data_IF_090659854372
#
_entry.id   IF_090659854372
#
_cell.length_a   1.000
_cell.length_b   1.000
_cell.length_c   1.000
_cell.angle_alpha   90.00
_cell.angle_beta   90.00
_cell.angle_gamma   90.00
#
_symmetry.space_group_name_H-M   'P 1'
#
loop_
_entity.id
_entity.type
_entity.pdbx_description
1 polymer ?
#
# COMPACT_ATOMS: atom_id res chain seq x y z
N UNK A 1 39.73 -11.90 12.16
CA UNK A 1 39.27 -11.05 10.70
C UNK A 1 38.35 -11.80 9.78
N UNK A 2 38.31 -12.86 9.98
CA UNK A 2 37.10 -13.78 9.31
C UNK A 2 35.52 -12.90 9.03
N UNK A 3 35.43 -12.47 10.48
CA UNK A 3 33.79 -12.16 10.91
C UNK A 3 33.62 -10.99 10.33
N UNK A 4 34.62 -10.38 10.02
CA UNK A 4 34.24 -8.89 9.66
C UNK A 4 33.89 -9.08 8.26
N UNK A 5 35.08 -9.55 7.23
CA UNK A 5 34.59 -9.83 5.96
C UNK A 5 33.26 -9.99 5.73
N UNK A 6 32.56 -11.13 6.56
CA UNK A 6 31.39 -11.98 6.58
C UNK A 6 30.11 -10.58 6.60
N UNK A 7 30.44 -9.67 7.50
CA UNK A 7 29.80 -8.81 7.55
C UNK A 7 29.80 -7.99 6.80
N UNK A 8 31.28 -7.08 6.31
CA UNK A 8 31.12 -6.26 4.88
C UNK A 8 30.31 -7.18 3.54
N UNK A 9 30.59 -8.23 3.16
CA UNK A 9 29.94 -9.03 2.48
C UNK A 9 28.53 -8.99 2.01
N UNK A 10 27.75 -9.10 3.47
CA UNK A 10 26.48 -8.65 4.08
C UNK A 10 25.84 -7.90 3.49
N UNK A 11 26.53 -6.78 4.31
CA UNK A 11 26.31 -5.26 4.10
C UNK A 11 26.11 -4.68 2.22
N UNK A 12 27.12 -5.11 1.78
CA UNK A 12 27.40 -5.03 0.11
C UNK A 12 25.88 -5.65 -0.74
N UNK A 13 25.66 -6.90 -0.32
CA UNK A 13 24.12 -7.78 -0.75
C UNK A 13 23.01 -6.43 -0.63
N UNK A 14 22.84 -5.95 1.16
CA UNK A 14 21.62 -5.44 1.78
C UNK A 14 22.01 -3.91 1.13
N UNK A 15 23.11 -3.46 0.61
CA UNK A 15 23.40 -2.45 -0.33
C UNK A 15 23.13 -2.55 -2.02
N UNK A 16 23.64 -3.98 -2.30
CA UNK A 16 23.26 -3.90 -3.77
C UNK A 16 21.29 -3.96 -3.73
N UNK A 17 20.27 -4.34 -3.46
CA UNK A 17 19.19 -4.32 -3.34
C UNK A 17 18.34 -2.80 -2.80
N UNK A 18 19.49 -2.24 -2.82
CA UNK A 18 18.67 -0.72 -2.49
C UNK A 18 19.01 0.10 -4.24
N UNK A 19 19.10 -0.30 -5.21
CA UNK A 19 19.49 0.04 -6.33
C UNK A 19 17.83 -0.08 -7.50
N UNK A 20 16.81 -0.87 -7.23
CA UNK A 20 16.09 -0.64 -8.18
C UNK A 20 15.12 0.75 -8.62
N UNK A 21 15.05 0.86 -9.84
CA UNK A 21 14.32 2.44 -10.03
C UNK A 21 12.91 2.13 -11.22
N UNK A 22 12.77 1.12 -11.47
CA UNK A 22 11.68 0.83 -12.40
C UNK A 22 10.29 0.05 -11.22
N UNK A 23 9.64 1.12 -11.58
CA UNK A 23 8.45 0.85 -10.93
C UNK A 23 7.46 -0.80 -11.39
N UNK A 24 7.44 -1.90 -11.96
CA UNK A 24 7.05 -2.28 -11.98
C UNK A 24 7.37 -3.90 -11.59
N UNK A 25 9.20 -3.81 -12.05
CA UNK A 25 9.43 -5.10 -10.51
C UNK A 25 9.83 -4.84 -9.43
N UNK A 26 9.94 -3.35 -8.90
CA UNK A 26 9.95 -2.90 -7.81
C UNK A 26 7.90 -3.24 -7.18
N UNK A 27 7.30 -2.80 -7.61
CA UNK A 27 6.06 -2.88 -6.88
C UNK A 27 5.70 -4.62 -7.20
N UNK A 28 5.87 -5.35 -7.88
CA UNK A 28 5.62 -6.79 -8.03
C UNK A 28 5.92 -7.79 -7.62
N UNK A 29 7.54 -6.99 -7.03
CA UNK A 29 8.35 -7.76 -6.16
C UNK A 29 8.03 -7.78 -4.45
N UNK A 30 7.72 -6.47 -4.22
CA UNK A 30 6.88 -6.21 -2.78
C UNK A 30 5.92 -6.18 -2.57
N UNK A 31 4.71 -6.60 -3.63
CA UNK A 31 3.35 -6.94 -3.64
C UNK A 31 3.51 -8.78 -3.73
N UNK A 32 4.39 -9.54 -4.40
CA UNK A 32 4.79 -11.03 -3.80
C UNK A 32 5.10 -10.88 -2.42
N UNK A 33 6.14 -10.31 -1.59
CA UNK A 33 6.17 -10.51 -0.67
C UNK A 33 5.08 -9.85 0.47
N UNK A 34 4.55 -9.04 0.05
CA UNK A 34 3.57 -8.74 0.85
C UNK A 34 2.61 -9.68 0.99
N UNK A 35 1.96 -10.13 -0.24
CA UNK A 35 1.47 -11.56 -0.24
C UNK A 35 1.82 -12.66 0.40
N UNK A 36 3.04 -13.37 0.53
CA UNK A 36 3.47 -14.28 1.05
C UNK A 36 3.40 -13.77 2.76
N UNK A 37 3.58 -13.00 3.20
CA UNK A 37 3.47 -12.22 4.58
C UNK A 37 1.81 -12.51 5.14
N UNK A 38 0.96 -11.95 4.39
CA UNK A 38 -0.61 -11.76 4.33
C UNK A 38 -0.52 -13.83 4.43
N UNK A 39 -0.69 -14.78 3.42
CA UNK A 39 -0.61 -16.26 3.27
C UNK A 39 -0.22 -16.71 4.65
N UNK A 40 0.89 -16.08 5.29
CA UNK A 40 1.45 -16.64 6.36
C UNK A 40 0.54 -16.76 7.83
N UNK A 41 0.13 -15.09 7.74
CA UNK A 41 -0.72 -14.70 8.37
C UNK A 41 -2.11 -15.63 8.16
N UNK A 42 -2.73 -15.65 7.24
CA UNK A 42 -4.20 -15.82 6.90
C UNK A 42 -3.86 -18.01 7.53
N UNK A 43 -2.46 -18.63 6.93
CA UNK A 43 -2.53 -19.77 7.71
C UNK A 43 -2.81 -20.22 9.10
N UNK A 44 -1.96 -19.15 9.82
CA UNK A 44 -1.98 -18.97 11.41
C UNK A 44 -3.70 -18.99 12.25
N UNK A 45 -4.36 -18.08 11.29
CA UNK A 45 -5.80 -17.48 11.32
C UNK A 45 -6.73 -19.00 11.13
N UNK A 46 -6.64 -19.42 9.93
CA UNK A 46 -6.77 -21.01 9.04
C UNK A 46 -6.76 -22.22 10.72
N UNK A 47 -5.36 -22.37 10.88
CA UNK A 47 -5.04 -23.16 12.31
C UNK A 47 -5.46 -23.33 13.01
N UNK A 48 -5.87 -22.08 13.59
CA UNK A 48 -6.49 -21.69 14.69
C UNK A 48 -8.01 -21.67 14.70
N UNK A 49 -8.46 -21.56 13.55
CA UNK A 49 -9.94 -21.93 13.55
C UNK A 49 -11.09 -21.10 13.38
N UNK A 50 -9.82 -19.40 13.40
CA UNK A 50 -10.54 -18.03 13.11
C UNK A 50 -10.93 -18.05 11.57
N UNK A 51 -10.18 -18.11 10.76
CA UNK A 51 -10.66 -18.08 9.71
C UNK A 51 -11.02 -19.28 8.53
N UNK A 52 -12.31 -19.20 8.34
CA UNK A 52 -12.71 -19.72 7.26
C UNK A 52 -11.98 -20.72 5.73
N UNK A 53 -11.45 -19.59 5.76
CA UNK A 53 -11.11 -19.92 4.30
C UNK A 53 -9.49 -19.16 3.66
N UNK A 54 -9.07 -20.08 3.15
CA UNK A 54 -7.51 -19.76 2.62
C UNK A 54 -7.89 -18.64 1.46
N UNK A 55 -6.84 -18.07 1.21
CA UNK A 55 -6.74 -16.68 -0.21
C UNK A 55 -6.40 -17.55 -1.51
N UNK A 56 -5.94 -19.00 -1.37
CA UNK A 56 -5.50 -19.74 -2.38
C UNK A 56 -7.14 -20.18 -2.90
N UNK A 57 -8.35 -20.31 -1.75
CA UNK A 57 -9.17 -20.87 -2.20
C UNK A 57 -9.85 -19.71 -2.53
N UNK A 58 -10.00 -18.35 -2.52
CA UNK A 58 -10.69 -17.23 -2.81
C UNK A 58 -10.21 -17.12 -4.41
N UNK A 59 -9.18 -16.97 -4.73
CA UNK A 59 -8.63 -16.79 -6.07
C UNK A 59 -8.61 -18.37 -6.91
N UNK A 60 -8.24 -19.14 -6.45
CA UNK A 60 -9.03 -20.83 -6.81
C UNK A 60 -10.09 -20.37 -7.59
N UNK A 61 -11.25 -19.91 -6.59
CA UNK A 61 -12.80 -20.19 -7.08
C UNK A 61 -13.28 -19.09 -7.71
N UNK A 62 -12.51 -18.55 -8.37
CA UNK A 62 -12.40 -17.66 -9.66
C UNK A 62 -12.86 -18.41 -11.04
N UNK A 63 -11.82 -19.53 -11.16
CA UNK A 63 -11.76 -20.42 -12.32
C UNK A 63 -12.45 -21.61 -11.97
N UNK A 64 -12.32 -22.41 -10.70
CA UNK A 64 -12.54 -23.69 -10.29
C UNK A 64 -13.98 -23.55 -9.26
N UNK A 65 -14.16 -24.75 -9.63
CA UNK A 65 -15.63 -24.91 -8.23
C UNK A 65 -15.10 -25.14 -7.22
N UNK A 66 -16.18 -24.21 -5.73
CA UNK A 66 -15.38 -24.60 -4.60
C UNK A 66 -15.43 -26.03 -3.83
N UNK A 67 -15.71 -26.93 -4.31
CA UNK A 67 -15.98 -27.76 -3.86
C UNK A 67 -14.31 -29.33 -4.36
N UNK A 68 -14.01 -28.49 -5.84
CA UNK A 68 -12.48 -28.98 -6.03
C UNK A 68 -11.21 -28.25 -5.49
N UNK A 69 -11.64 -27.41 -4.86
CA UNK A 69 -10.37 -26.15 -4.23
C UNK A 69 -10.29 -27.39 -2.71
N UNK A 70 -11.20 -28.42 -2.64
CA UNK A 70 -10.52 -29.57 -1.49
C UNK A 70 -8.82 -30.63 -1.87
N UNK A 71 -8.89 -30.47 -3.09
CA UNK A 71 -8.34 -31.19 -3.84
C UNK A 71 -7.05 -30.15 -3.72
N UNK A 72 -5.44 -31.11 -3.71
CA UNK A 72 -4.13 -30.65 -3.44
C UNK A 72 -4.26 -29.55 -4.82
N UNK A 73 -3.96 -30.12 -5.82
CA UNK A 73 -4.04 -29.82 -7.04
C UNK A 73 -4.36 -28.30 -7.77
N UNK A 74 -5.68 -28.64 -7.12
CA UNK A 74 -6.37 -27.36 -7.85
C UNK A 74 -5.73 -26.22 -6.59
N UNK A 75 -6.19 -26.26 -5.46
CA UNK A 75 -5.06 -25.30 -4.52
C UNK A 75 -4.14 -24.52 -4.67
N UNK A 76 -3.28 -25.40 -5.09
CA UNK A 76 -1.96 -25.25 -5.61
C UNK A 76 -2.31 -24.15 -6.88
N UNK A 77 -2.76 -24.19 -7.93
CA UNK A 77 -3.37 -23.04 -9.18
C UNK A 77 -3.84 -22.40 -8.52
N UNK A 78 -5.16 -22.49 -7.40
CA UNK A 78 -5.41 -20.92 -6.45
C UNK A 78 -4.72 -20.76 -5.62
N UNK A 79 -3.69 -20.40 -5.16
CA UNK A 79 -2.39 -20.09 -4.64
C UNK A 79 -1.23 -19.11 -5.72
N UNK A 80 -1.13 -19.87 -6.85
CA UNK A 80 -0.27 -19.43 -8.10
C UNK A 80 -1.08 -18.16 -8.64
N UNK A 81 -2.28 -18.00 -8.50
CA UNK A 81 -3.46 -16.74 -9.14
C UNK A 81 -3.49 -16.13 -7.73
N UNK A 82 -3.39 -16.56 -6.52
CA UNK A 82 -3.19 -15.49 -5.64
C UNK A 82 -2.34 -14.38 -5.45
N UNK A 83 -1.16 -15.48 -5.45
CA UNK A 83 0.68 -14.94 -5.62
C UNK A 83 0.51 -13.79 -6.56
N UNK A 84 0.22 -14.06 -7.52
CA UNK A 84 0.00 -13.27 -9.14
C UNK A 84 -0.48 -12.06 -8.97
N UNK A 85 -1.82 -12.09 -8.42
CA UNK A 85 -2.84 -10.95 -8.35
C UNK A 85 -2.20 -10.03 -7.42
N UNK A 86 -1.66 -10.44 -6.16
CA UNK A 86 -1.00 -9.63 -5.33
C UNK A 86 0.10 -9.09 -5.12
N UNK A 87 0.85 -9.68 -6.33
CA UNK A 87 2.01 -9.04 -6.76
C UNK A 87 1.83 -7.68 -7.91
N UNK A 88 0.90 -8.02 -8.86
CA UNK A 88 0.21 -7.00 -9.52
C UNK A 88 -0.28 -6.20 -8.86
N UNK A 89 -1.04 -6.46 -7.54
CA UNK A 89 -1.68 -5.12 -6.44
C UNK A 89 -0.75 -3.99 -5.98
N UNK A 90 0.71 -4.69 -6.13
CA UNK A 90 1.53 -4.00 -5.87
C UNK A 90 2.29 -2.92 -6.91
N UNK A 91 2.08 -2.95 -8.01
CA UNK A 91 2.29 -1.75 -8.82
C UNK A 91 1.84 -0.75 -8.72
N UNK A 92 0.55 -0.47 -8.20
CA UNK A 92 0.06 0.71 -8.47
C UNK A 92 0.11 1.82 -6.54
N UNK A 93 0.37 0.62 -5.84
CA UNK A 93 0.88 0.68 -4.82
C UNK A 93 2.10 1.57 -4.86
N UNK A 94 3.36 1.00 -5.59
CA UNK A 94 4.43 1.63 -5.63
C UNK A 94 4.19 2.85 -6.24
N UNK A 95 3.64 3.35 -7.15
CA UNK A 95 3.23 4.15 -8.00
C UNK A 95 2.91 5.59 -7.08
N UNK A 96 1.97 4.84 -6.21
CA UNK A 96 1.21 6.06 -4.65
C UNK A 96 2.38 6.45 -4.10
N UNK A 97 3.58 5.53 -3.82
CA UNK A 97 4.64 5.77 -3.09
C UNK A 97 5.28 7.01 -4.06
N UNK A 98 5.65 6.38 -5.00
CA UNK A 98 6.03 7.39 -5.88
C UNK A 98 5.86 8.79 -5.74
N UNK A 99 5.18 8.75 -6.20
CA UNK A 99 4.05 10.32 -6.03
C UNK A 99 4.12 10.97 -4.75
N UNK A 100 3.56 10.36 -3.78
CA UNK A 100 3.62 10.80 -2.49
C UNK A 100 4.75 11.45 -1.40
N UNK A 101 5.67 10.23 -1.69
CA UNK A 101 6.53 10.18 -1.03
C UNK A 101 6.71 8.95 0.05
N UNK A 102 7.87 8.97 0.37
CA UNK A 102 8.63 7.69 1.81
C UNK A 102 8.11 7.75 3.09
N UNK A 103 7.38 9.08 2.98
CA UNK A 103 7.04 10.01 4.66
C UNK A 103 5.83 8.34 4.64
N UNK A 104 5.70 8.13 6.06
CA UNK A 104 4.63 7.48 6.61
C UNK A 104 4.22 6.06 5.56
N UNK A 105 5.00 5.81 4.99
CA UNK A 105 4.59 4.72 3.83
C UNK A 105 4.23 3.20 4.36
N UNK A 106 4.26 3.00 5.97
CA UNK A 106 3.68 2.10 6.87
C UNK A 106 2.02 2.49 6.58
N UNK A 107 1.52 3.63 6.84
CA UNK A 107 0.24 3.84 7.08
C UNK A 107 -0.35 3.92 5.48
N UNK A 108 0.03 4.67 4.57
CA UNK A 108 -0.25 4.91 3.24
C UNK A 108 -0.63 3.42 2.74
N UNK A 109 0.49 2.34 3.23
CA UNK A 109 0.84 0.61 2.83
C UNK A 109 -0.64 -0.28 3.28
N UNK A 110 -1.12 0.37 5.01
CA UNK A 110 -2.05 -0.04 5.56
C UNK A 110 -3.26 0.80 4.77
N UNK A 111 -3.46 1.38 4.63
CA UNK A 111 -4.68 2.44 4.13
C UNK A 111 -4.95 1.47 2.63
N UNK A 112 -3.82 1.13 1.52
CA UNK A 112 -3.67 1.01 0.55
C UNK A 112 -3.97 -0.61 0.22
N UNK A 113 -3.70 -1.71 1.19
CA UNK A 113 -4.02 -2.89 1.66
C UNK A 113 -5.30 -2.92 1.88
N UNK A 114 -6.10 -1.72 3.03
CA UNK A 114 -7.35 -2.21 3.37
C UNK A 114 -8.12 -2.05 2.20
N UNK A 115 -7.89 -0.94 1.39
CA UNK A 115 -8.63 -0.43 0.38
C UNK A 115 -8.66 -1.69 -0.89
N UNK A 116 -7.49 -2.68 -1.34
CA UNK A 116 -7.59 -3.41 -1.75
C UNK A 116 -8.12 -4.46 -2.09
N UNK A 117 -8.58 -4.57 -0.18
CA UNK A 117 -9.08 -5.58 0.02
C UNK A 117 -10.37 -5.42 -0.22
N UNK A 118 -11.33 -4.50 -0.04
CA UNK A 118 -12.23 -3.96 -0.10
C UNK A 118 -12.88 -3.86 -2.02
N UNK A 119 -11.87 -3.57 -2.52
CA UNK A 119 -12.30 -3.76 -4.02
C UNK A 119 -12.37 -4.70 -4.71
N UNK A 120 -11.44 -6.01 -3.70
CA UNK A 120 -11.45 -7.03 -4.63
C UNK A 120 -12.03 -7.91 -4.01
N UNK A 121 -12.65 -8.02 -2.39
CA UNK A 121 -13.37 -8.95 -1.99
C UNK A 121 -14.69 -8.36 -1.89
N UNK A 122 -15.10 -7.09 -1.81
CA UNK A 122 -16.42 -6.42 -2.02
C UNK A 122 -16.90 -6.62 -3.41
N UNK A 123 -16.48 -6.15 -4.56
CA UNK A 123 -16.25 -6.44 -5.89
C UNK A 123 -16.70 -7.29 -6.32
N UNK A 124 -15.90 -8.78 -5.84
CA UNK A 124 -15.60 -10.20 -6.17
C UNK A 124 -17.05 -10.75 -5.44
N UNK A 125 -17.61 -10.53 -4.42
CA UNK A 125 -18.42 -11.07 -4.19
C UNK A 125 -19.62 -10.57 -4.85
N UNK A 126 -19.98 -9.19 -5.25
CA UNK A 126 -21.11 -8.27 -5.79
C UNK A 126 -21.35 -9.02 -7.34
N UNK A 127 -20.25 -8.80 -7.70
CA UNK A 127 -20.49 -9.46 -8.83
C UNK A 127 -20.43 -11.35 -9.42
N UNK A 128 -20.38 -11.78 -8.11
CA UNK A 128 -20.43 -13.25 -8.22
C UNK A 128 -18.86 -13.99 -8.98
N UNK A 129 -18.02 -13.07 -8.40
CA UNK A 129 -17.04 -13.50 -9.43
C UNK A 129 -16.46 -14.39 -8.40
N UNK A 130 -16.00 -15.03 -6.84
CA UNK A 130 -16.10 -15.38 -6.37
C UNK A 130 -16.73 -16.37 -6.10
N UNK A 131 -16.65 -18.02 -6.57
CA UNK A 131 -17.47 -18.67 -6.22
C UNK A 131 -17.68 -19.21 -4.63
N UNK A 132 -16.76 -19.12 -3.94
CA UNK A 132 -16.53 -19.39 -2.79
C UNK A 132 -16.74 -17.87 -1.67
N UNK A 133 -17.44 -18.12 -0.48
CA UNK A 133 -18.21 -17.21 0.67
C UNK A 133 -17.70 -17.74 1.75
N UNK A 134 -17.31 -17.04 2.76
CA UNK A 134 -16.98 -16.88 3.70
C UNK A 134 -18.40 -16.32 4.73
N UNK A 135 -18.78 -17.16 5.94
CA UNK A 135 -19.89 -16.84 6.80
C UNK A 135 -19.72 -16.30 7.98
N UNK A 136 -18.72 -16.67 8.14
CA UNK A 136 -18.16 -16.34 9.83
C UNK A 136 -17.67 -14.79 9.74
N UNK A 137 -18.56 -13.48 10.59
CA UNK A 137 -18.06 -12.43 10.95
C UNK A 137 -15.95 -12.57 11.42
N UNK A 138 -15.99 -13.41 12.11
CA UNK A 138 -14.55 -13.47 12.61
C UNK A 138 -12.99 -13.68 11.29
N UNK A 139 -14.40 -14.25 10.28
CA UNK A 139 -13.38 -14.38 8.64
C UNK A 139 -13.25 -13.32 8.28
N UNK A 140 -14.04 -11.73 8.05
CA UNK A 140 -14.46 -10.79 7.61
C UNK A 140 -13.17 -9.97 8.62
N UNK A 141 -12.90 -10.27 10.00
CA UNK A 141 -12.16 -9.29 10.40
C UNK A 141 -10.49 -9.96 10.48
N UNK A 142 -10.29 -11.12 10.36
CA UNK A 142 -8.99 -12.14 10.13
C UNK A 142 -8.54 -10.88 8.55
N UNK A 143 -9.61 -11.19 7.75
CA UNK A 143 -9.17 -10.65 6.23
C UNK A 143 -8.46 -9.29 6.67
N UNK A 144 -9.17 -8.72 7.31
CA UNK A 144 -9.00 -7.00 7.41
C UNK A 144 -7.42 -6.90 8.46
N UNK A 145 -7.35 -7.48 8.98
CA UNK A 145 -6.32 -8.04 9.32
C UNK A 145 -4.66 -8.45 8.45
N UNK A 146 -5.33 -9.54 7.74
CA UNK A 146 -4.10 -9.82 6.80
C UNK A 146 -4.07 -9.20 5.97
N UNK A 147 -4.51 -8.40 5.48
CA UNK A 147 -4.46 -7.05 4.17
C UNK A 147 -3.68 -5.78 4.80
N UNK A 148 -3.85 -5.36 6.18
CA UNK A 148 -2.92 -4.47 6.96
C UNK A 148 -1.30 -5.47 7.08
N UNK A 149 -1.44 -6.42 6.76
CA UNK A 149 0.10 -7.27 6.97
C UNK A 149 0.59 -6.82 5.64
N UNK A 150 -0.11 -7.36 4.54
CA UNK A 150 0.04 -7.18 3.20
C UNK A 150 0.62 -5.77 3.04
N UNK A 151 -0.60 -4.87 3.20
CA UNK A 151 -0.01 -3.16 2.96
C UNK A 151 1.33 -2.59 3.70
N UNK A 152 1.37 -3.41 4.97
CA UNK A 152 2.70 -3.19 5.85
C UNK A 152 3.87 -3.66 5.11
N UNK A 153 3.59 -4.89 5.30
CA UNK A 153 4.98 -5.65 4.41
C UNK A 153 4.97 -5.07 2.83
N UNK A 154 4.38 -4.94 1.79
CA UNK A 154 4.74 -4.54 0.69
C UNK A 154 5.51 -3.26 0.81
N UNK A 155 4.50 -2.10 1.66
CA UNK A 155 5.45 -0.61 1.36
C UNK A 155 6.82 -0.75 2.40
N UNK A 156 6.92 -1.54 3.09
CA UNK A 156 8.34 -1.60 3.49
C UNK A 156 9.06 -2.24 2.91
N UNK A 157 9.07 -3.49 1.89
CA UNK A 157 9.42 -4.00 0.65
C UNK A 157 10.06 -2.72 -0.04
N UNK A 158 8.63 -2.19 -0.51
CA UNK A 158 9.34 -0.93 -1.75
C UNK A 158 10.16 -0.14 -1.19
N UNK A 159 10.06 0.59 -0.45
CA UNK A 159 11.04 1.39 0.52
C UNK A 159 12.69 0.91 0.67
N UNK A 160 12.46 -0.62 0.97
CA UNK A 160 13.84 -1.24 1.21
C UNK A 160 14.73 -1.77 0.20
N UNK A 161 13.58 -2.16 -0.91
CA UNK A 161 14.04 -2.25 -2.69
C UNK A 161 14.43 -1.28 -3.56
N UNK A 162 13.43 0.15 -3.24
CA UNK A 162 13.99 1.38 -3.94
C UNK A 162 14.80 1.89 -4.01
N UNK A 163 15.72 2.71 -4.84
CA UNK A 163 16.64 3.37 -4.75
C UNK A 163 16.19 5.16 -4.09
N UNK A 164 16.65 5.48 -3.10
CA UNK A 164 16.08 7.22 -2.61
C UNK A 164 16.13 8.11 -3.23
N UNK A 165 16.43 7.99 -4.63
CA UNK A 165 16.75 9.29 -5.68
C UNK A 165 15.13 9.09 -6.10
N UNK A 166 14.20 7.96 -6.33
CA UNK A 166 12.87 7.62 -6.97
C UNK A 166 11.46 8.35 -6.01
N UNK A 167 11.85 8.34 -4.63
CA UNK A 167 11.13 9.10 -4.11
C UNK A 167 11.16 10.76 -3.82
N UNK A 168 10.29 11.50 -4.00
CA UNK A 168 10.13 12.82 -3.84
C UNK A 168 11.00 13.40 -2.27
N UNK A 169 11.96 14.04 -2.35
CA UNK A 169 12.49 14.73 -1.52
C UNK A 169 11.18 15.37 -0.75
N UNK A 170 10.67 14.98 0.65
CA UNK A 170 9.58 15.91 1.16
C UNK A 170 9.99 17.24 1.48
N UNK A 171 11.53 17.64 1.35
CA UNK A 171 12.14 18.93 1.53
C UNK A 171 11.84 20.17 0.51
N UNK A 172 11.63 19.57 -0.70
CA UNK A 172 11.56 21.12 -1.62
C UNK A 172 10.53 21.92 -1.84
N UNK A 173 9.24 20.77 -1.83
CA UNK A 173 7.88 21.45 -1.98
C UNK A 173 7.34 22.01 -0.50
N UNK A 174 8.15 21.46 0.28
CA UNK A 174 7.37 21.93 1.85
C UNK A 174 8.26 23.58 1.37
N UNK A 175 9.40 23.89 1.15
CA UNK A 175 10.17 25.09 1.09
C UNK A 175 9.66 25.87 0.63
N UNK A 176 9.13 25.75 -1.12
CA UNK A 176 8.58 26.45 -1.90
C UNK A 176 7.16 27.02 -1.44
N UNK A 177 6.51 26.09 -1.06
CA UNK A 177 5.03 26.22 -0.56
C UNK A 177 5.22 27.18 0.92
N UNK A 178 6.44 27.36 1.60
CA UNK A 178 6.32 28.37 3.02
C UNK A 178 7.05 29.67 2.40
N UNK A 179 7.82 29.46 1.25
CA UNK A 179 8.82 30.78 0.61
C UNK A 179 7.53 31.92 -0.36
N UNK A 180 6.42 30.77 -0.62
CA UNK A 180 5.77 31.68 -1.42
C UNK A 180 4.68 32.26 -0.41
N UNK A 181 4.32 31.34 0.79
CA UNK A 181 3.58 31.82 1.57
C UNK A 181 3.93 32.83 2.94
N UNK A 182 4.85 33.14 2.82
CA UNK A 182 6.12 34.77 3.76
C UNK A 182 6.17 35.33 2.34
N UNK A 183 6.53 35.21 1.58
CA UNK A 183 6.42 36.20 0.38
C UNK A 183 5.11 37.08 0.56
N UNK A 184 4.26 36.12 -0.07
CA UNK A 184 2.43 36.73 0.11
C UNK A 184 2.22 37.85 1.47
N UNK A 185 2.70 36.89 2.58
CA UNK A 185 2.15 37.92 3.87
C UNK A 185 3.51 39.34 4.31
N UNK A 186 4.48 39.09 3.55
CA UNK A 186 5.12 40.41 3.59
C UNK A 186 5.16 41.51 2.66
N UNK A 187 4.35 41.19 1.66
CA UNK A 187 3.71 41.96 0.49
C UNK A 187 2.30 42.90 0.70
N UNK A 188 1.61 42.22 2.33
CA UNK A 188 0.91 42.98 2.23
C UNK A 188 0.98 44.29 3.35
N UNK A 189 1.36 45.08 2.60
CA UNK A 189 1.58 46.76 3.86
C UNK A 189 -0.12 46.69 4.30
N UNK A 190 0.46 47.18 5.99
CA UNK A 190 -0.69 47.68 7.08
C UNK A 190 -1.08 48.91 6.50
N UNK A 191 -0.52 49.50 5.72
CA UNK A 191 -0.94 50.95 4.99
C UNK A 191 -1.93 51.04 4.20
N UNK A 192 -2.24 49.46 3.44
CA UNK A 192 -3.22 49.66 2.69
C UNK A 192 -4.72 49.27 3.12
N UNK A 193 -4.71 48.58 4.39
CA UNK A 193 -5.76 47.91 5.04
C UNK A 193 -6.36 49.46 5.63
N UNK A 194 -6.33 50.81 5.69
CA UNK A 194 -6.61 51.74 5.98
C UNK A 194 -6.81 52.88 5.43
N UNK A 195 -7.64 52.79 3.81
CA UNK A 195 -7.50 53.70 3.01
C UNK A 195 -9.17 53.46 2.56
N UNK A 196 -9.95 52.26 2.93
CA UNK A 196 -11.18 52.00 2.72
C UNK A 196 -12.70 52.26 3.59
N UNK A 197 -12.21 53.67 4.84
CA UNK A 197 -13.05 53.77 5.62
C UNK A 197 -13.48 55.41 4.98
N UNK A 198 -14.81 55.71 4.21
CA UNK A 198 -14.89 57.35 4.43
C UNK A 198 -15.27 57.06 2.87
N UNK A 199 -16.26 56.52 2.39
CA UNK A 199 -17.47 57.49 1.31
C UNK A 199 -18.77 57.19 1.21
N UNK A 200 -18.97 56.41 2.19
CA UNK A 200 -20.34 56.39 1.52
C UNK A 200 -22.06 56.90 2.62
N UNK A 201 -21.11 58.13 3.48
CA UNK A 201 -22.38 58.44 4.37
C UNK A 201 -22.57 60.47 3.75
N UNK A 202 -22.50 60.61 2.80
CA UNK A 202 -23.35 62.00 2.20
C UNK A 202 -24.03 61.79 0.97
N UNK A 203 -25.83 61.12 1.44
CA UNK A 203 -26.69 61.71 0.11
C UNK A 203 -27.95 61.28 0.85
N UNK A 204 -28.18 61.91 2.06
CA UNK A 204 -29.77 63.34 1.69
C UNK A 204 -31.03 62.45 1.48
N UNK A 205 -31.93 62.79 2.52
CA UNK A 205 -33.21 62.88 2.59
C UNK A 205 -34.00 62.44 1.17
#
# INVERSE_FOLDING_TARGET
MKVLDNLNRVARYMNVSRNMKDSIPVGFLSGLVGTLAMDLSNIIFKKSGVSEKTYAQYAGSVMISPFRLLFKENRILGQILHLITGSIMGIPLFTVLKKTGKDNYLFKGAIYGTFTWELLYSFGLRYRVFRTKAYSTRTHMTTLIDNLVYGFSSAATMVFLTDKSVFPHASKKQMETRQISELSQSSIDPRDEFLDDYSDEVRLH
#
